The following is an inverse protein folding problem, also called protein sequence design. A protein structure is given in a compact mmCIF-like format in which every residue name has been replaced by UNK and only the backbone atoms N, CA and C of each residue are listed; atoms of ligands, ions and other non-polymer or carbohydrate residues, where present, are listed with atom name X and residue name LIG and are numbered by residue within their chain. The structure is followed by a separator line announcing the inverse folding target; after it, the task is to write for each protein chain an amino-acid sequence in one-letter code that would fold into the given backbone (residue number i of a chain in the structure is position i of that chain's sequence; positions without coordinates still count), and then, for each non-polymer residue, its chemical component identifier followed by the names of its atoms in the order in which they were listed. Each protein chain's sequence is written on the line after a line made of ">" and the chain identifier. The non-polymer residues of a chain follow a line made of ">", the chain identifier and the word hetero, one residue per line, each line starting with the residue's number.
data_IF_825299041570
#
_entry.id   IF_825299041570
#
_cell.length_a   1.000
_cell.length_b   1.000
_cell.length_c   1.000
_cell.angle_alpha   90.00
_cell.angle_beta   90.00
_cell.angle_gamma   90.00
#
_symmetry.space_group_name_H-M   'P 1'
#
loop_
_entity.id
_entity.type
_entity.pdbx_description
1 polymer ?
#
# COMPACT_ATOMS: atom_id res chain seq x y z
N UNK A 1 -1.20 -12.64 -12.79
CA UNK A 1 -1.36 -11.28 -13.51
C UNK A 1 -2.51 -10.89 -13.02
N UNK A 2 -3.78 -11.84 -13.35
CA UNK A 2 -4.95 -11.33 -12.82
C UNK A 2 -5.33 -10.93 -11.31
N UNK A 3 -5.24 -12.20 -10.93
CA UNK A 3 -4.93 -12.30 -9.21
C UNK A 3 -4.54 -11.00 -9.10
N UNK A 4 -3.10 -11.02 -8.96
CA UNK A 4 -2.57 -9.74 -8.26
C UNK A 4 -3.05 -8.26 -8.67
N UNK A 5 -3.81 -8.11 -9.83
CA UNK A 5 -4.26 -7.13 -10.32
C UNK A 5 -5.70 -6.57 -9.12
N UNK A 6 -6.82 -8.33 -8.32
CA UNK A 6 -7.78 -8.11 -7.80
C UNK A 6 -7.30 -7.67 -6.46
N UNK A 7 -6.13 -7.90 -5.99
CA UNK A 7 -5.65 -7.99 -4.69
C UNK A 7 -4.92 -6.57 -4.47
N UNK A 8 -4.53 -6.16 -5.43
CA UNK A 8 -3.95 -4.78 -5.12
C UNK A 8 -5.09 -3.56 -5.29
N UNK A 9 -6.22 -3.80 -5.95
CA UNK A 9 -7.47 -3.49 -6.36
C UNK A 9 -8.52 -3.23 -4.74
N UNK A 10 -8.27 -4.53 -4.02
CA UNK A 10 -8.87 -4.78 -3.09
C UNK A 10 -8.23 -3.61 -1.42
N UNK A 11 -6.49 -4.02 -2.16
CA UNK A 11 -6.11 -3.17 -0.59
C UNK A 11 -6.19 -1.60 -1.09
N UNK A 12 -6.55 -1.50 -2.32
CA UNK A 12 -6.96 0.18 -2.75
C UNK A 12 -8.22 0.71 -1.91
N UNK A 13 -9.28 -0.77 -2.43
CA UNK A 13 -10.41 -0.52 -1.50
C UNK A 13 -10.30 -0.26 0.03
N UNK A 14 -9.83 -1.08 0.56
CA UNK A 14 -9.67 -1.62 1.91
C UNK A 14 -8.55 0.01 2.62
N UNK A 15 -7.74 0.82 1.93
CA UNK A 15 -6.89 1.58 2.68
C UNK A 15 -7.18 3.12 2.25
N UNK A 16 -8.21 3.03 1.35
CA UNK A 16 -8.13 4.89 0.89
C UNK A 16 -9.63 5.04 1.61
N UNK A 17 -9.57 6.01 2.21
CA UNK A 17 -10.30 6.64 3.22
C UNK A 17 -10.39 7.68 2.85
N UNK A 18 -11.63 8.51 3.04
CA UNK A 18 -11.72 10.01 3.03
C UNK A 18 -10.63 11.11 3.40
N UNK A 19 -9.80 10.51 4.21
CA UNK A 19 -9.10 11.41 5.12
C UNK A 19 -7.54 10.52 4.44
N UNK A 20 -7.31 9.62 3.52
CA UNK A 20 -6.43 9.03 3.06
C UNK A 20 -6.14 8.62 1.80
N UNK A 21 -6.06 9.50 0.60
CA UNK A 21 -6.34 9.09 -0.63
C UNK A 21 -5.03 8.56 -1.08
N UNK A 22 -5.37 7.01 -1.47
CA UNK A 22 -4.44 6.46 -1.93
C UNK A 22 -4.45 6.29 -3.56
N UNK A 23 -3.47 6.16 -3.91
CA UNK A 23 -3.36 5.83 -6.02
C UNK A 23 -3.24 4.34 -5.96
N UNK A 24 -3.30 4.19 -7.26
CA UNK A 24 -3.20 2.36 -7.50
C UNK A 24 -1.66 2.16 -7.05
N UNK A 25 -0.72 3.20 -7.17
CA UNK A 25 0.36 3.13 -7.02
C UNK A 25 1.14 2.65 -5.87
N UNK A 26 -0.10 3.28 -4.97
CA UNK A 26 0.55 3.08 -3.39
C UNK A 26 -0.30 1.49 -2.61
N UNK A 27 -1.47 1.43 -3.13
CA UNK A 27 -1.73 0.37 -3.03
C UNK A 27 -0.68 -0.66 -3.62
N UNK A 28 -0.22 -0.87 -4.80
CA UNK A 28 0.98 -1.74 -5.18
C UNK A 28 1.98 -1.48 -4.70
N UNK A 29 2.68 -0.76 -4.21
CA UNK A 29 3.39 -0.58 -2.89
C UNK A 29 3.35 -1.58 -1.90
N UNK A 30 1.96 -1.55 -1.72
CA UNK A 30 1.23 -1.72 0.08
C UNK A 30 1.39 -3.48 -0.45
N UNK A 31 0.91 -3.90 -1.35
CA UNK A 31 0.71 -5.39 -2.03
C UNK A 31 1.87 -5.92 -2.16
N UNK A 32 2.94 -4.91 -2.61
CA UNK A 32 4.59 -5.64 -2.92
C UNK A 32 4.89 -6.12 -1.75
N UNK A 33 5.04 -4.81 -0.40
CA UNK A 33 5.21 -4.92 0.83
C UNK A 33 4.81 -6.14 1.31
N UNK A 34 3.58 -6.77 1.62
CA UNK A 34 2.92 -7.87 2.07
C UNK A 34 3.31 -8.93 1.48
N UNK A 35 3.66 -9.35 -0.27
CA UNK A 35 3.91 -10.50 -0.88
C UNK A 35 4.88 -11.06 -0.28
N UNK A 36 6.67 -9.77 -0.45
CA UNK A 36 7.32 -9.80 -0.04
C UNK A 36 8.19 -9.62 1.11
N UNK A 37 7.38 -9.69 2.11
CA UNK A 37 7.24 -9.72 3.65
C UNK A 37 8.39 -8.23 3.85
N UNK A 38 8.47 -6.79 3.11
CA UNK A 38 8.96 -6.25 3.33
C UNK A 38 9.31 -6.10 4.94
N UNK A 39 10.19 -5.54 5.46
CA UNK A 39 10.49 -5.23 7.11
C UNK A 39 10.51 -3.44 7.00
N UNK A 40 10.35 -2.79 5.85
CA UNK A 40 10.29 -1.34 6.04
C UNK A 40 9.78 -0.97 4.56
N UNK A 41 9.20 0.45 4.66
CA UNK A 41 9.09 1.24 3.15
C UNK A 41 9.58 2.55 3.75
N UNK A 42 10.65 3.13 2.64
CA UNK A 42 11.49 4.06 2.18
C UNK A 42 10.48 4.75 1.69
N UNK A 43 9.35 6.12 2.48
CA UNK A 43 8.83 6.97 1.45
C UNK A 43 8.27 8.26 2.50
N UNK A 44 9.02 9.04 1.91
CA UNK A 44 8.51 10.67 2.39
C UNK A 44 7.12 10.91 2.49
N UNK A 45 6.00 9.94 2.24
CA UNK A 45 4.34 10.20 1.78
C UNK A 45 4.31 9.94 3.24
N UNK A 46 3.44 10.36 3.79
CA UNK A 46 2.69 10.07 5.10
C UNK A 46 1.48 8.40 5.13
N UNK A 47 1.44 9.11 3.77
CA UNK A 47 -0.02 8.00 2.87
C UNK A 47 0.22 6.73 3.79
N UNK A 48 1.34 6.31 3.75
CA UNK A 48 2.28 4.43 4.33
C UNK A 48 1.53 4.61 6.08
N UNK A 49 1.60 5.72 6.90
CA UNK A 49 1.31 5.89 8.01
C UNK A 49 0.18 4.95 8.50
N UNK A 50 0.44 4.11 9.89
CA UNK A 50 -0.73 3.42 9.93
C UNK A 50 -0.43 1.63 9.57
N UNK A 51 -0.41 2.01 8.23
CA UNK A 51 -0.50 0.62 6.82
C UNK A 51 0.84 -0.33 7.04
N UNK A 52 2.02 0.43 6.84
CA UNK A 52 3.27 -0.17 6.65
C UNK A 52 4.10 0.57 7.97
N UNK A 53 5.31 -0.27 8.26
CA UNK A 53 6.66 0.22 8.83
C UNK A 53 7.12 1.54 8.06
N UNK A 54 6.72 2.58 7.81
CA UNK A 54 7.44 3.72 7.10
C UNK A 54 9.21 3.62 7.70
N UNK A 55 9.73 4.22 6.62
CA UNK A 55 10.83 5.19 7.49
C UNK A 55 11.24 6.35 6.99
N UNK A 56 11.39 7.64 7.12
CA UNK A 56 11.13 9.05 7.20
C UNK A 56 9.75 9.64 6.64
#
# INVERSE_FOLDING_TARGET
>A
MQDEYKTVFNDLKKYNTPKRLLSFIDASLIYLYQKYKGDKILSFDSHFDNILKRLY
#
